data_IF_931665408911
#
_entry.id   IF_931665408911
#
_cell.length_a   1.000
_cell.length_b   1.000
_cell.length_c   1.000
_cell.angle_alpha   90.00
_cell.angle_beta   90.00
_cell.angle_gamma   90.00
#
_symmetry.space_group_name_H-M   'P 1'
#
loop_
_entity.id
_entity.type
_entity.pdbx_description
1 polymer ?
#
# COMPACT_ATOMS: atom_id res chain seq x y z
N UNK A 1 2.38 -9.57 -0.41
CA UNK A 1 3.54 -10.67 -0.62
C UNK A 1 4.47 -10.35 1.06
N UNK A 2 4.56 -11.69 1.87
CA UNK A 2 4.97 -11.78 3.23
C UNK A 2 6.48 -11.92 2.91
N UNK A 3 7.24 -11.28 3.70
CA UNK A 3 8.66 -11.73 4.21
C UNK A 3 9.40 -12.86 3.44
N UNK A 4 9.10 -13.93 3.64
CA UNK A 4 9.46 -14.79 2.94
C UNK A 4 9.47 -15.03 1.70
N UNK A 5 8.17 -14.28 0.77
CA UNK A 5 7.84 -14.44 -0.27
C UNK A 5 8.98 -15.30 -1.44
N UNK A 6 9.01 -16.05 -1.86
CA UNK A 6 9.98 -16.73 -3.14
C UNK A 6 9.56 -15.49 -4.20
N UNK A 7 9.11 -14.05 -4.33
CA UNK A 7 8.95 -13.55 -5.89
C UNK A 7 8.87 -12.00 -4.75
N UNK A 8 8.77 -11.47 -5.40
CA UNK A 8 8.90 -10.02 -5.38
C UNK A 8 7.14 -9.66 -5.28
N UNK A 9 6.69 -8.36 -4.51
CA UNK A 9 5.39 -8.18 -4.74
C UNK A 9 4.76 -6.97 -3.75
N UNK A 10 3.39 -6.34 -4.44
CA UNK A 10 3.20 -5.57 -3.16
C UNK A 10 2.60 -6.18 -2.31
N UNK A 11 3.11 -5.48 -1.17
CA UNK A 11 2.71 -6.51 0.41
C UNK A 11 0.90 -6.15 0.48
N UNK A 12 0.31 -5.11 -0.08
CA UNK A 12 -1.14 -5.23 0.38
C UNK A 12 -1.64 -4.43 -1.26
N UNK A 13 -2.19 -5.03 -2.15
CA UNK A 13 -2.29 -4.64 -3.10
C UNK A 13 -3.46 -4.40 -3.25
N UNK A 14 -4.21 -3.44 -3.61
CA UNK A 14 -5.81 -2.72 -3.61
C UNK A 14 -6.90 -3.85 -4.18
N UNK A 15 -6.77 -4.60 -5.06
CA UNK A 15 -7.65 -5.72 -5.73
C UNK A 15 -7.63 -7.11 -5.13
N UNK A 16 -6.53 -7.23 -4.14
CA UNK A 16 -6.00 -8.61 -3.36
C UNK A 16 -6.59 -8.22 -1.66
N UNK A 17 -6.73 -6.88 -1.40
CA UNK A 17 -7.37 -6.58 -0.23
C UNK A 17 -8.68 -6.71 -0.14
N UNK A 18 -9.12 -5.52 -0.98
CA UNK A 18 -10.87 -5.90 -1.25
C UNK A 18 -11.44 -7.02 -1.56
N UNK A 19 -10.69 -7.43 -2.20
CA UNK A 19 -11.52 -9.06 -2.42
C UNK A 19 -11.41 -10.12 -0.97
N UNK A 20 -10.51 -9.64 0.10
CA UNK A 20 -10.33 -10.57 1.29
C UNK A 20 -11.31 -9.79 2.01
N UNK A 21 -11.59 -8.52 1.87
CA UNK A 21 -12.07 -7.74 2.27
C UNK A 21 -13.73 -8.31 2.03
N UNK A 22 -14.21 -8.30 0.61
CA UNK A 22 -15.58 -8.78 0.49
C UNK A 22 -15.81 -10.28 1.02
N UNK A 23 -14.75 -11.47 1.48
CA UNK A 23 -14.65 -12.73 1.86
C UNK A 23 -15.21 -12.33 3.09
N UNK A 24 -13.98 -12.32 3.99
CA UNK A 24 -14.39 -11.40 5.26
C UNK A 24 -16.42 -11.09 5.86
N UNK A 25 -16.56 -10.20 4.77
CA UNK A 25 -17.89 -9.42 5.06
C UNK A 25 -19.47 -10.42 4.94
N UNK A 26 -18.68 -12.23 4.47
CA UNK A 26 -19.65 -12.81 4.71
C UNK A 26 -20.11 -13.44 5.78
N UNK A 27 -19.00 -13.65 6.56
CA UNK A 27 -19.07 -14.24 7.74
C UNK A 27 -19.20 -13.11 9.16
N UNK A 28 -18.48 -11.77 8.74
CA UNK A 28 -18.33 -10.95 10.33
C UNK A 28 -19.17 -9.59 10.00
N UNK A 29 -20.14 -9.04 10.43
CA UNK A 29 -20.93 -7.58 10.78
C UNK A 29 -19.51 -6.53 10.27
N UNK A 30 -19.99 -5.73 9.16
CA UNK A 30 -19.05 -4.44 8.74
C UNK A 30 -18.65 -3.54 10.06
N UNK A 31 -19.56 -3.61 10.98
CA UNK A 31 -19.30 -2.35 12.17
C UNK A 31 -18.51 -3.35 13.59
N UNK A 32 -17.88 -4.89 12.69
CA UNK A 32 -17.20 -5.60 13.83
C UNK A 32 -15.79 -5.14 13.39
N UNK A 33 -15.55 -4.81 11.75
CA UNK A 33 -14.58 -5.08 10.79
C UNK A 33 -13.69 -3.75 10.83
N UNK A 34 -12.27 -3.87 11.64
CA UNK A 34 -11.15 -2.89 11.31
C UNK A 34 -10.28 -3.10 9.77
N UNK A 35 -10.12 -2.15 8.98
CA UNK A 35 -9.21 -2.36 8.22
C UNK A 35 -8.01 -2.14 8.46
N UNK A 36 -7.22 -3.30 8.12
CA UNK A 36 -5.80 -3.67 7.89
C UNK A 36 -5.22 -2.34 7.22
N UNK A 37 -4.01 -1.54 7.92
CA UNK A 37 -3.31 0.06 6.35
C UNK A 37 -1.75 -0.46 6.74
N UNK A 38 -1.26 -0.94 5.80
CA UNK A 38 -0.28 -1.18 5.65
C UNK A 38 1.15 0.46 6.11
N UNK A 39 1.78 0.88 7.01
CA UNK A 39 2.87 2.12 7.20
C UNK A 39 3.95 1.69 6.61
N UNK A 40 4.30 0.62 5.88
CA UNK A 40 5.56 -0.01 5.61
C UNK A 40 5.66 0.46 4.12
N UNK A 41 6.75 -0.30 3.73
CA UNK A 41 6.87 -0.80 2.07
C UNK A 41 8.14 -1.46 2.66
N UNK A 42 8.08 -2.39 1.43
CA UNK A 42 9.60 -3.84 1.28
C UNK A 42 10.35 -3.29 0.20
N UNK A 43 11.13 -3.17 0.55
CA UNK A 43 12.30 -3.24 -0.53
C UNK A 43 12.73 -4.75 -0.85
N UNK A 44 12.43 -5.24 -1.68
CA UNK A 44 12.76 -6.22 -2.39
C UNK A 44 14.03 -6.21 -3.03
N UNK A 45 14.71 -7.30 -2.62
CA UNK A 45 15.93 -8.04 -3.82
C UNK A 45 15.99 -9.14 -4.13
N UNK A 46 16.13 -8.59 -5.68
CA UNK A 46 16.36 -10.39 -6.38
C UNK A 46 17.92 -10.43 -6.62
N UNK A 47 18.60 -11.26 -6.82
CA UNK A 47 20.23 -11.67 -6.89
C UNK A 47 20.14 -12.92 -7.96
N UNK A 48 20.65 -13.13 -8.75
CA UNK A 48 21.03 -14.57 -9.44
C UNK A 48 22.32 -15.02 -8.57
N UNK A 49 22.12 -15.79 -8.14
CA UNK A 49 23.33 -16.68 -7.41
C UNK A 49 22.97 -18.16 -8.04
N UNK A 50 24.28 -18.77 -8.66
CA UNK A 50 24.32 -20.23 -8.92
C UNK A 50 23.18 -20.75 -10.19
N UNK A 51 23.25 -19.53 -11.01
CA UNK A 51 21.65 -19.66 -11.95
C UNK A 51 20.31 -19.92 -11.10
N UNK A 52 20.00 -19.31 -9.96
CA UNK A 52 18.78 -19.08 -9.28
C UNK A 52 18.44 -17.47 -8.92
N UNK A 53 17.55 -17.46 -9.27
CA UNK A 53 16.91 -16.10 -8.21
C UNK A 53 16.49 -16.12 -6.88
N UNK A 54 17.69 -15.46 -6.10
CA UNK A 54 17.44 -15.56 -5.02
C UNK A 54 16.49 -14.20 -4.20
N UNK A 55 15.22 -14.44 -3.47
CA UNK A 55 14.67 -13.02 -3.30
C UNK A 55 14.52 -13.05 -2.00
N UNK A 56 14.76 -11.67 -1.53
CA UNK A 56 15.14 -11.34 0.05
C UNK A 56 13.89 -9.51 0.40
N UNK A 57 13.28 -9.35 1.25
CA UNK A 57 12.94 -8.04 1.27
C UNK A 57 13.64 -7.64 2.85
N UNK A 58 13.15 -6.49 2.76
CA UNK A 58 13.53 -5.65 4.22
C UNK A 58 11.99 -5.02 4.09
N UNK A 59 11.23 -4.50 5.46
CA UNK A 59 10.32 -3.65 5.48
C UNK A 59 11.21 -2.39 6.23
N UNK A 60 10.67 -1.74 5.49
CA UNK A 60 11.11 0.64 5.39
C UNK A 60 10.05 1.36 5.65
N UNK A 61 10.17 2.07 6.69
CA UNK A 61 9.35 3.04 6.90
C UNK A 61 9.58 4.01 5.68
N UNK A 62 8.04 4.67 5.47
CA UNK A 62 7.58 5.87 4.02
C UNK A 62 9.37 6.63 4.00
N UNK A 63 9.47 7.29 4.95
CA UNK A 63 11.09 8.17 4.83
C UNK A 63 11.73 7.38 4.55
N UNK A 64 12.26 6.12 4.66
CA UNK A 64 13.41 5.26 4.49
C UNK A 64 13.33 4.86 2.68
N UNK A 65 12.06 5.09 2.29
CA UNK A 65 11.07 5.33 0.66
C UNK A 65 12.12 6.14 0.20
N UNK A 66 11.42 7.27 1.02
CA UNK A 66 11.86 8.53 0.21
C UNK A 66 13.12 8.99 0.01
N UNK A 67 14.35 8.49 0.94
CA UNK A 67 15.57 8.40 0.82
C UNK A 67 15.90 7.49 0.01
N UNK A 68 15.63 6.70 -0.31
CA UNK A 68 15.98 5.18 -1.32
C UNK A 68 16.06 6.20 -2.33
N UNK A 69 14.75 6.37 -2.73
CA UNK A 69 14.17 7.31 -4.27
C UNK A 69 15.39 8.40 -4.48
N UNK A 70 15.63 9.14 -3.45
CA UNK A 70 16.16 10.30 -3.84
C UNK A 70 17.47 10.14 -4.24
N UNK A 71 18.55 8.94 -3.40
CA UNK A 71 19.39 8.50 -3.88
C UNK A 71 20.06 7.90 -5.07
N UNK A 72 18.96 6.50 -5.60
CA UNK A 72 18.78 5.98 -6.41
C UNK A 72 18.22 6.68 -7.82
N UNK A 73 17.52 7.51 -7.74
CA UNK A 73 16.78 8.25 -8.84
C UNK A 73 16.11 7.10 -9.99
N UNK A 74 15.60 6.32 -9.07
CA UNK A 74 14.96 5.22 -9.94
C UNK A 74 13.52 6.08 -10.95
N UNK A 75 13.16 5.55 -12.35
CA UNK A 75 11.84 5.91 -12.83
C UNK A 75 10.84 5.27 -11.52
N UNK A 76 10.22 6.34 -11.23
CA UNK A 76 8.71 5.96 -10.41
C UNK A 76 7.38 5.98 -11.48
N UNK A 77 6.68 4.87 -11.45
CA UNK A 77 5.97 5.21 -12.45
C UNK A 77 4.59 4.27 -11.90
N UNK A 78 3.51 4.70 -11.83
CA UNK A 78 2.08 4.46 -11.41
C UNK A 78 1.33 2.91 -11.93
N UNK A 79 1.62 1.92 -10.87
CA UNK A 79 0.93 0.12 -11.07
C UNK A 79 -0.47 0.48 -11.02
N UNK A 80 -1.63 0.37 -11.97
CA UNK A 80 -2.78 0.27 -11.50
C UNK A 80 -2.97 -0.76 -11.01
N UNK A 81 -2.81 -2.23 -11.66
CA UNK A 81 -3.00 -3.25 -10.57
C UNK A 81 -3.17 -3.04 -9.02
N UNK A 82 -1.84 -3.08 -9.22
CA UNK A 82 -1.53 -2.74 -7.23
C UNK A 82 -1.89 -1.58 -6.89
N UNK A 83 -2.27 -0.54 -7.32
CA UNK A 83 -2.73 0.97 -7.07
C UNK A 83 -1.81 1.51 -5.74
N UNK A 84 -0.41 1.34 -6.23
CA UNK A 84 0.83 2.17 -6.12
C UNK A 84 1.67 2.31 -6.93
N UNK A 85 2.92 3.13 -6.44
CA UNK A 85 3.47 3.39 -7.72
C UNK A 85 4.76 2.40 -7.66
N UNK A 86 5.19 2.08 -8.36
CA UNK A 86 6.31 0.80 -8.37
C UNK A 86 7.78 1.94 -8.81
N UNK A 87 8.60 1.34 -8.47
CA UNK A 87 10.17 1.74 -8.41
C UNK A 87 10.87 0.86 -8.82
N UNK A 88 12.03 0.19 -9.76
CA UNK A 88 13.24 -0.51 -9.63
C UNK A 88 14.37 0.08 -10.11
N UNK A 89 15.32 -0.75 -9.34
CA UNK A 89 16.80 -0.10 -9.67
C UNK A 89 17.90 -1.18 -9.25
N UNK A 90 18.95 -0.96 -10.37
CA UNK A 90 19.75 -2.55 -10.38
C UNK A 90 21.10 -1.51 -9.04
N UNK A 91 21.69 -2.22 -8.98
CA UNK A 91 23.04 -1.99 -7.56
C UNK A 91 24.00 -3.25 -7.65
N UNK A 92 25.30 -2.93 -7.94
CA UNK A 92 26.21 -4.40 -8.65
C UNK A 92 25.04 -5.33 -9.61
N UNK A 93 24.91 -6.89 -8.71
CA UNK A 93 24.64 -7.85 -9.34
C UNK A 93 22.93 -8.08 -9.04
N UNK A 94 22.40 -7.05 -8.11
CA UNK A 94 20.94 -7.26 -7.37
C UNK A 94 20.31 -6.46 -8.03
N UNK A 95 18.79 -6.51 -8.47
CA UNK A 95 17.70 -6.20 -8.50
C UNK A 95 16.81 -5.67 -7.42
N UNK A 96 16.53 -4.15 -7.67
CA UNK A 96 15.55 -3.97 -6.08
C UNK A 96 14.16 -3.56 -6.76
N UNK A 97 13.40 -3.96 -6.14
CA UNK A 97 11.65 -3.38 -6.64
C UNK A 97 11.20 -2.74 -5.27
N UNK A 98 10.13 -2.18 -5.56
CA UNK A 98 9.41 -1.58 -4.35
C UNK A 98 8.27 -1.05 -4.76
N UNK A 99 7.06 -1.71 -4.18
CA UNK A 99 6.19 -1.17 -4.80
C UNK A 99 5.81 -0.22 -3.16
N UNK A 100 5.11 1.28 -3.58
CA UNK A 100 5.57 1.92 -3.29
C UNK A 100 4.23 2.39 -1.95
N UNK A 101 3.89 2.26 -0.57
CA UNK A 101 3.26 2.60 0.05
C UNK A 101 3.48 4.24 0.68
N UNK A 102 2.37 5.45 0.30
CA UNK A 102 2.47 6.76 -0.14
C UNK A 102 0.75 6.93 0.68
N UNK A 103 1.09 8.01 0.68
CA UNK A 103 -0.70 9.18 0.80
C UNK A 103 -1.73 8.45 -0.18
N UNK A 104 -1.28 8.47 -1.78
CA UNK A 104 -2.06 8.25 -2.50
C UNK A 104 -2.43 6.59 -2.55
N UNK A 105 -1.64 5.37 -1.96
CA UNK A 105 -2.05 4.13 -1.93
C UNK A 105 -2.72 3.74 -0.61
N UNK A 106 -2.34 4.62 0.72
CA UNK A 106 -3.52 4.82 1.54
C UNK A 106 -4.45 5.37 1.71
N UNK A 107 -4.90 6.28 0.58
CA UNK A 107 -6.09 7.03 0.22
C UNK A 107 -7.30 5.76 -0.19
N UNK A 108 -6.41 5.22 -1.42
CA UNK A 108 -7.47 4.23 -2.31
C UNK A 108 -8.04 3.24 -1.15
N UNK A 109 -6.96 2.71 -0.53
CA UNK A 109 -6.97 1.68 0.44
C UNK A 109 -8.08 1.68 1.91
N UNK A 110 -7.73 3.00 2.36
CA UNK A 110 -8.37 3.62 3.44
C UNK A 110 -9.97 4.09 2.87
N UNK A 111 -10.23 4.61 1.32
CA UNK A 111 -11.09 4.32 1.03
C UNK A 111 -12.27 3.28 0.94
N UNK A 112 -11.79 2.19 1.62
CA UNK A 112 -12.98 0.97 1.18
C UNK A 112 -13.68 0.85 2.49
N UNK A 113 -12.83 1.48 3.66
CA UNK A 113 -13.93 1.94 4.35
C UNK A 113 -14.93 2.48 4.47
N UNK A 114 -15.14 3.63 4.20
CA UNK A 114 -16.30 4.29 3.29
C UNK A 114 -17.19 3.41 2.42
N UNK A 115 -16.99 2.32 1.56
CA UNK A 115 -17.18 1.51 0.23
C UNK A 115 -18.26 0.61 1.23
N UNK A 116 -17.38 0.07 2.18
CA UNK A 116 -18.16 -1.15 3.00
C UNK A 116 -18.84 -1.13 3.96
N UNK A 117 -18.65 0.59 4.88
CA UNK A 117 -18.98 0.77 5.75
C UNK A 117 -18.42 0.12 7.06
N UNK A 118 -17.31 0.01 7.38
CA UNK A 118 -16.31 -0.66 8.25
C UNK A 118 -16.34 -0.06 9.65
N UNK A 119 -15.97 -0.52 10.38
CA UNK A 119 -16.10 0.40 11.91
C UNK A 119 -14.91 1.32 11.94
N UNK A 120 -14.01 1.07 11.04
CA UNK A 120 -12.79 1.61 10.53
C UNK A 120 -11.36 1.13 10.56
N UNK A 121 -9.92 1.89 10.60
CA UNK A 121 -9.09 1.20 10.23
C UNK A 121 -7.88 0.81 11.59
N UNK A 122 -7.25 0.06 11.40
CA UNK A 122 -5.82 -0.40 12.44
C UNK A 122 -4.77 -0.05 11.00
N UNK A 123 -3.56 0.03 12.19
CA UNK A 123 -2.26 0.51 10.99
C UNK A 123 -1.46 -0.17 11.33
N UNK A 124 -0.21 -0.86 10.79
CA UNK A 124 0.86 -1.27 11.42
C UNK A 124 1.83 -0.56 10.33
N UNK A 125 2.97 -0.01 11.07
CA UNK A 125 3.30 0.65 12.62
C UNK A 125 3.49 1.79 12.51
N UNK A 126 2.82 2.29 13.83
CA UNK A 126 3.46 3.79 14.28
C UNK A 126 4.65 4.07 14.06
N UNK A 127 4.90 5.09 13.70
CA UNK A 127 5.87 5.69 13.72
C UNK A 127 7.06 5.39 11.93
N UNK A 128 6.46 4.49 11.36
CA UNK A 128 6.74 4.45 10.06
C UNK A 128 6.32 5.26 8.34
N UNK A 129 4.70 5.75 9.17
CA UNK A 129 4.36 6.61 8.23
C UNK A 129 4.95 8.39 7.75
N UNK A 130 4.89 8.95 6.84
CA UNK A 130 4.71 10.33 6.72
C UNK A 130 3.62 10.58 7.58
N UNK A 131 3.82 12.45 7.90
CA UNK A 131 2.91 13.27 8.34
C UNK A 131 1.95 13.11 7.53
N UNK A 132 1.90 13.23 6.22
CA UNK A 132 0.66 13.66 5.19
C UNK A 132 -0.38 12.05 5.24
N UNK A 133 0.10 10.82 5.97
CA UNK A 133 -0.74 10.01 5.88
C UNK A 133 -1.86 10.55 7.14
N UNK A 134 -1.80 11.25 7.70
CA UNK A 134 -2.64 11.76 9.03
C UNK A 134 -4.15 12.45 8.30
N UNK A 135 -3.43 13.26 7.35
CA UNK A 135 -4.35 13.62 6.76
C UNK A 135 -5.13 12.83 5.77
N UNK A 136 -4.83 12.26 5.14
CA UNK A 136 -5.58 11.24 4.36
C UNK A 136 -6.51 10.72 5.14
N UNK A 137 -6.10 10.15 6.39
CA UNK A 137 -6.76 9.46 6.93
C UNK A 137 -7.73 9.81 8.02
N UNK A 138 -7.91 10.77 8.20
CA UNK A 138 -8.25 11.64 8.65
C UNK A 138 -10.17 12.77 7.75
N UNK A 139 -9.35 12.82 6.67
CA UNK A 139 -10.84 12.93 5.93
C UNK A 139 -11.55 11.72 5.35
N UNK A 140 -10.65 10.39 5.23
CA UNK A 140 -11.12 9.16 4.84
C UNK A 140 -12.25 8.88 6.01
N UNK A 141 -11.39 8.76 7.37
CA UNK A 141 -12.39 8.52 8.75
C UNK A 141 -13.60 9.54 9.42
N UNK A 142 -13.37 10.63 8.91
CA UNK A 142 -14.55 11.55 9.42
C UNK A 142 -15.84 11.77 8.85
N UNK A 143 -16.00 11.35 7.94
CA UNK A 143 -16.82 11.31 6.31
C UNK A 143 -18.03 10.25 6.63
N UNK A 144 -18.29 9.77 7.80
CA UNK A 144 -18.91 8.67 7.13
C UNK A 144 -20.77 9.16 6.87
N UNK A 145 -20.71 9.88 6.93
CA UNK A 145 -21.99 11.03 6.21
C UNK A 145 -22.50 11.63 5.27
N UNK A 146 -21.53 11.96 4.63
CA UNK A 146 -20.93 12.00 3.09
C UNK A 146 -19.97 11.55 2.02
N UNK A 147 -20.20 10.11 2.30
CA UNK A 147 -19.52 9.44 1.37
C UNK A 147 -20.04 9.32 0.02
N UNK A 148 -21.02 9.65 -0.75
CA UNK A 148 -22.04 9.73 -1.76
C UNK A 148 -20.97 10.79 -2.59
N UNK A 149 -20.88 12.24 -1.74
CA UNK A 149 -20.30 13.04 -1.57
C UNK A 149 -18.71 13.16 -2.32
N UNK A 150 -18.16 12.50 -1.48
CA UNK A 150 -16.78 12.13 -1.46
C UNK A 150 -16.27 10.94 -2.63
N UNK A 151 -16.93 10.50 -2.64
CA UNK A 151 -17.07 9.36 -4.07
C UNK A 151 -16.89 9.95 -5.57
N UNK A 152 -18.00 10.84 -5.46
CA UNK A 152 -18.64 11.61 -6.58
C UNK A 152 -17.09 12.68 -6.98
N UNK A 153 -16.40 13.07 -5.80
CA UNK A 153 -15.19 14.28 -5.91
C UNK A 153 -14.35 13.57 -6.50
N UNK A 154 -14.01 12.40 -6.06
CA UNK A 154 -12.77 11.56 -6.51
C UNK A 154 -13.22 10.67 -7.74
N UNK A 155 -14.06 10.14 -8.43
CA UNK A 155 -13.95 10.06 -10.05
C UNK A 155 -14.17 10.83 -10.87
N UNK A 156 -14.37 12.08 -10.33
CA UNK A 156 -14.36 13.14 -11.59
C UNK A 156 -12.83 13.55 -11.59
N UNK A 157 -12.07 13.21 -10.05
CA UNK A 157 -10.50 13.86 -10.72
C UNK A 157 -9.83 12.45 -11.29
N UNK A 158 -10.39 11.49 -12.07
CA UNK A 158 -10.21 10.44 -12.61
C UNK A 158 -10.14 10.47 -13.97
N UNK A 159 -11.10 11.63 -14.33
CA UNK A 159 -11.24 12.20 -15.61
C UNK A 159 -10.18 12.78 -16.35
#
# INVERSE_FOLDING_TARGET
HWAASPVAGSVAELGWVEKGLRRILEEVPKEKLLLGLPFYTRVWKEEKIDGNIKVSSTAVSMGKVKQILSEKKPEVIWDEESGQYYAEYKEGKATYKIWIEDDRSINLKSSLIHKYDLAGAASWRKGFESEDIWLVLQDNLKVKQNYTQWANANSAAAE
#
